data_IF_307159308663
#
_entry.id   IF_307159308663
#
_cell.length_a   1.000
_cell.length_b   1.000
_cell.length_c   1.000
_cell.angle_alpha   90.00
_cell.angle_beta   90.00
_cell.angle_gamma   90.00
#
_symmetry.space_group_name_H-M   'P 1'
#
loop_
_entity.id
_entity.type
_entity.pdbx_description
1 polymer ?
#
# COMPACT_ATOMS: atom_id res chain seq x y z
N UNK A 1 -31.96 -8.68 13.82
CA UNK A 1 -31.87 -7.31 14.05
C UNK A 1 -31.16 -6.56 14.78
N UNK A 2 -29.63 -6.55 14.41
CA UNK A 2 -28.13 -5.90 15.12
C UNK A 2 -28.04 -4.82 14.22
N UNK A 3 -27.99 -5.36 12.83
CA UNK A 3 -27.13 -4.79 11.68
C UNK A 3 -27.72 -3.66 11.32
N UNK A 4 -29.13 -3.48 11.45
CA UNK A 4 -30.08 -1.91 10.85
C UNK A 4 -29.88 -1.08 12.25
N UNK A 5 -29.30 -1.20 13.13
CA UNK A 5 -29.55 -0.26 14.78
C UNK A 5 -28.33 1.07 14.15
N UNK A 6 -26.84 0.22 13.29
CA UNK A 6 -26.00 1.65 12.88
C UNK A 6 -26.17 1.75 12.38
N UNK A 7 -27.06 1.42 11.09
CA UNK A 7 -26.93 1.68 9.98
C UNK A 7 -28.03 3.32 9.53
N UNK A 8 -28.60 3.01 10.67
CA UNK A 8 -29.65 4.22 10.76
C UNK A 8 -29.06 5.38 11.41
N UNK A 9 -27.92 4.96 12.35
CA UNK A 9 -27.43 6.12 12.98
C UNK A 9 -26.45 7.31 12.39
N UNK A 10 -26.13 6.66 11.17
CA UNK A 10 -25.73 7.68 10.28
C UNK A 10 -26.86 7.81 9.52
N UNK A 11 -27.77 7.81 9.28
CA UNK A 11 -29.09 8.31 8.58
C UNK A 11 -29.86 9.46 9.16
N UNK A 12 -29.18 9.46 10.59
CA UNK A 12 -30.00 10.31 11.31
C UNK A 12 -29.22 11.68 11.77
N UNK A 13 -28.13 11.54 11.50
CA UNK A 13 -27.25 13.07 11.22
C UNK A 13 -27.69 13.99 10.78
N UNK A 14 -27.17 15.39 10.81
CA UNK A 14 -27.74 16.24 9.63
C UNK A 14 -26.61 16.22 7.93
N UNK A 15 -26.75 16.82 7.56
CA UNK A 15 -26.14 16.33 6.23
C UNK A 15 -25.00 16.60 6.03
N UNK A 16 -24.28 18.00 6.81
CA UNK A 16 -23.25 18.43 6.72
C UNK A 16 -22.24 17.77 7.79
N UNK A 17 -22.79 17.36 8.65
CA UNK A 17 -21.99 16.05 9.73
C UNK A 17 -21.58 14.59 9.04
N UNK A 18 -22.31 14.33 8.18
CA UNK A 18 -22.76 13.20 7.42
C UNK A 18 -21.02 13.73 6.53
N UNK A 19 -21.35 14.60 5.63
CA UNK A 19 -19.64 14.87 4.65
C UNK A 19 -18.53 15.47 5.37
N UNK A 20 -19.06 16.27 6.62
CA UNK A 20 -17.44 16.03 7.86
C UNK A 20 -16.73 14.66 7.66
N UNK A 21 -17.97 13.74 8.08
CA UNK A 21 -17.25 11.97 8.83
C UNK A 21 -16.60 11.57 7.70
N UNK A 22 -17.53 11.68 5.91
CA UNK A 22 -17.19 10.72 5.35
C UNK A 22 -15.97 11.51 4.34
N UNK A 23 -15.37 13.27 4.77
CA UNK A 23 -13.88 13.49 3.90
C UNK A 23 -13.33 12.84 4.89
N UNK A 24 -13.30 13.11 6.31
CA UNK A 24 -12.04 12.80 7.42
C UNK A 24 -12.14 10.93 6.93
N UNK A 25 -13.03 10.59 7.16
CA UNK A 25 -12.07 8.77 6.96
C UNK A 25 -11.61 9.15 5.19
N UNK A 26 -12.04 9.57 4.48
CA UNK A 26 -11.59 8.83 3.27
C UNK A 26 -9.79 9.90 3.33
N UNK A 27 -9.77 11.30 3.64
CA UNK A 27 -8.68 11.86 4.30
C UNK A 27 -7.36 11.10 5.32
N UNK A 28 -8.00 10.15 5.94
CA UNK A 28 -7.19 9.32 6.99
C UNK A 28 -7.02 8.32 6.16
N UNK A 29 -7.24 7.37 5.48
CA UNK A 29 -7.17 6.29 4.67
C UNK A 29 -6.43 6.38 3.72
N UNK A 30 -6.44 7.52 2.51
CA UNK A 30 -5.61 7.83 1.75
C UNK A 30 -4.69 9.46 1.83
N UNK A 31 -4.64 9.84 3.68
CA UNK A 31 -3.87 10.87 3.41
C UNK A 31 -2.44 10.18 4.20
N UNK A 32 -1.77 11.03 5.25
CA UNK A 32 -0.65 10.70 6.04
C UNK A 32 -0.23 9.31 6.00
N UNK A 33 -1.23 8.77 6.53
CA UNK A 33 -1.26 7.22 6.96
C UNK A 33 -0.57 6.16 6.19
N UNK A 34 -1.17 6.10 5.16
CA UNK A 34 -1.08 5.38 3.64
C UNK A 34 0.62 5.79 3.29
N UNK A 35 1.00 6.96 3.24
CA UNK A 35 2.00 7.42 2.84
C UNK A 35 3.21 7.22 4.10
N UNK A 36 3.01 7.17 4.83
CA UNK A 36 4.73 6.42 5.88
C UNK A 36 4.65 5.34 5.62
N UNK A 37 3.75 4.02 5.25
CA UNK A 37 4.49 2.99 5.31
C UNK A 37 5.19 3.02 3.88
N UNK A 38 5.15 4.14 2.98
CA UNK A 38 6.08 4.14 1.40
C UNK A 38 7.19 4.77 1.55
N UNK A 39 7.31 6.03 2.69
CA UNK A 39 8.43 6.72 3.45
C UNK A 39 9.32 5.64 4.20
N UNK A 40 8.82 4.67 5.01
CA UNK A 40 9.56 3.70 5.92
C UNK A 40 10.21 2.94 4.89
N UNK A 41 9.54 2.47 3.66
CA UNK A 41 10.26 1.15 3.07
C UNK A 41 11.46 2.09 2.62
N UNK A 42 10.90 3.62 2.00
CA UNK A 42 12.07 4.26 0.99
C UNK A 42 13.43 4.66 1.61
N UNK A 43 13.45 5.02 3.22
CA UNK A 43 14.31 5.01 4.09
C UNK A 43 15.27 3.92 4.40
N UNK A 44 14.27 3.00 4.53
CA UNK A 44 15.29 1.29 4.72
C UNK A 44 15.97 0.79 3.80
N UNK A 45 15.14 1.44 2.02
CA UNK A 45 15.86 1.31 1.33
C UNK A 45 17.28 2.12 0.51
N UNK A 46 16.76 3.26 0.91
CA UNK A 46 18.30 4.68 0.66
C UNK A 46 19.38 4.22 1.66
N UNK A 47 18.96 3.83 2.79
CA UNK A 47 19.75 3.97 3.94
C UNK A 47 21.06 2.63 3.50
N UNK A 48 20.48 1.59 3.33
CA UNK A 48 20.95 0.29 2.73
C UNK A 48 21.78 0.65 1.05
N UNK A 49 21.33 1.19 0.34
CA UNK A 49 21.89 1.16 -0.92
C UNK A 49 22.94 2.46 -0.52
N UNK A 50 22.97 3.34 -0.04
CA UNK A 50 23.72 4.79 -0.06
C UNK A 50 25.00 3.96 1.15
N UNK A 51 24.58 3.64 2.66
CA UNK A 51 25.99 3.00 3.51
C UNK A 51 26.41 2.00 2.86
N UNK A 52 26.39 0.55 2.29
CA UNK A 52 26.30 -0.52 2.24
C UNK A 52 27.02 -0.82 0.44
N UNK A 53 26.89 0.59 -0.65
CA UNK A 53 26.96 0.00 -1.60
C UNK A 53 26.97 -1.76 -2.47
N UNK A 54 25.62 -2.09 -2.10
CA UNK A 54 25.12 -3.03 -2.87
C UNK A 54 24.61 -3.10 -3.70
N UNK A 55 24.61 -3.74 -4.81
CA UNK A 55 23.94 -3.23 -6.40
C UNK A 55 21.86 -3.75 -5.69
N UNK A 56 21.52 -2.25 -6.72
CA UNK A 56 19.78 -1.77 -6.41
C UNK A 56 19.02 -3.55 -6.40
N UNK A 57 18.57 -4.45 -5.51
CA UNK A 57 17.86 -5.45 -5.83
C UNK A 57 17.20 -5.72 -4.49
N UNK A 58 15.54 -5.63 -4.33
CA UNK A 58 15.05 -5.88 -3.27
C UNK A 58 15.35 -6.98 -2.48
N UNK A 59 16.77 -7.87 -2.73
CA UNK A 59 17.97 -8.91 -1.61
C UNK A 59 18.33 -8.57 -0.67
N UNK A 60 18.61 -6.86 -0.99
CA UNK A 60 19.33 -6.13 -0.04
C UNK A 60 18.47 -5.57 0.62
N UNK A 61 17.20 -5.26 0.48
CA UNK A 61 16.72 -4.38 1.44
C UNK A 61 15.75 -5.23 3.10
N UNK A 62 16.06 -6.27 2.98
CA UNK A 62 15.90 -7.40 4.07
C UNK A 62 17.48 -8.16 4.75
N UNK A 63 18.32 -6.91 4.41
CA UNK A 63 19.66 -7.24 5.17
C UNK A 63 19.98 -6.26 6.86
N UNK A 64 18.83 -5.66 7.02
CA UNK A 64 18.60 -5.21 8.61
C UNK A 64 17.92 -5.82 8.83
N UNK A 65 17.01 -6.47 8.63
CA UNK A 65 15.45 -7.18 9.19
C UNK A 65 15.24 -7.98 9.83
N UNK A 66 16.07 -8.89 8.89
CA UNK A 66 15.99 -10.64 9.01
C UNK A 66 17.38 -11.38 8.64
N UNK A 67 18.64 -10.68 8.56
CA UNK A 67 20.16 -11.07 8.45
C UNK A 67 20.36 -11.75 7.66
N UNK A 68 21.21 -12.94 7.54
CA UNK A 68 21.70 -13.62 6.58
C UNK A 68 20.78 -14.82 5.61
N UNK A 69 19.47 -14.87 5.45
CA UNK A 69 18.89 -15.47 5.38
C UNK A 69 18.34 -14.86 3.87
N UNK A 70 18.77 -13.52 3.43
CA UNK A 70 18.75 -12.33 2.44
C UNK A 70 19.42 -13.21 1.11
N UNK A 71 20.63 -13.85 1.78
CA UNK A 71 21.45 -14.66 0.08
C UNK A 71 20.63 -16.11 0.33
N UNK A 72 19.78 -16.50 1.21
CA UNK A 72 19.22 -18.32 0.98
C UNK A 72 17.80 -17.59 -0.56
N UNK A 73 17.19 -19.22 -0.57
CA UNK A 73 15.71 -19.61 -1.22
C UNK A 73 14.53 -18.62 -0.79
N UNK A 74 15.32 -18.30 0.91
CA UNK A 74 13.98 -17.01 1.30
C UNK A 74 14.09 -15.59 0.63
N UNK A 75 14.42 -15.66 0.53
CA UNK A 75 15.15 -14.08 -0.31
C UNK A 75 14.73 -14.00 -1.74
N UNK A 76 15.13 -15.21 -2.74
CA UNK A 76 14.37 -15.38 -3.89
C UNK A 76 13.15 -15.37 -4.25
N UNK A 77 12.62 -16.34 -3.15
CA UNK A 77 10.81 -16.15 -3.66
C UNK A 77 9.85 -14.58 -2.94
N UNK A 78 10.75 -14.14 -2.23
CA UNK A 78 10.25 -12.53 -2.09
C UNK A 78 10.61 -11.66 -3.44
N UNK A 79 11.80 -12.14 -3.91
CA UNK A 79 11.96 -10.76 -5.05
C UNK A 79 11.25 -11.31 -5.99
N UNK A 80 10.51 -12.55 -5.93
CA UNK A 80 9.72 -13.10 -7.52
C UNK A 80 8.41 -12.56 -6.86
N UNK A 81 7.61 -12.37 -5.94
CA UNK A 81 6.51 -12.17 -4.84
C UNK A 81 6.64 -10.80 -5.28
N UNK A 82 7.45 -9.77 -5.05
CA UNK A 82 7.55 -8.09 -5.57
C UNK A 82 7.56 -8.08 -7.14
N UNK A 83 8.21 -8.57 -7.88
CA UNK A 83 7.71 -8.20 -9.17
C UNK A 83 6.61 -8.94 -9.65
N UNK A 84 6.24 -9.93 -9.01
CA UNK A 84 4.63 -10.33 -9.65
C UNK A 84 3.53 -9.40 -8.80
N UNK A 85 3.69 -8.99 -7.27
CA UNK A 85 2.92 -8.39 -6.61
C UNK A 85 2.71 -6.65 -7.90
N UNK A 86 3.90 -6.32 -8.48
CA UNK A 86 4.31 -4.78 -9.16
C UNK A 86 3.45 -5.09 -10.00
N UNK A 87 3.47 -6.24 -11.04
CA UNK A 87 3.06 -6.39 -12.43
C UNK A 87 1.40 -6.53 -12.27
N UNK A 88 0.96 -7.42 -11.50
CA UNK A 88 -0.10 -7.54 -10.81
C UNK A 88 -1.54 -6.24 -10.51
N UNK A 89 -0.45 -5.42 -10.22
CA UNK A 89 -1.07 -3.69 -9.68
C UNK A 89 -0.81 -3.31 -10.70
N UNK A 90 -0.05 -3.46 -11.27
CA UNK A 90 0.13 -2.58 -12.84
C UNK A 90 -0.89 -2.92 -13.77
N UNK A 91 -1.12 -4.14 -14.20
CA UNK A 91 -2.23 -4.67 -15.10
C UNK A 91 -3.28 -4.27 -14.34
N UNK A 92 -3.85 -4.39 -13.43
CA UNK A 92 -5.26 -4.22 -12.57
C UNK A 92 -5.52 -2.67 -13.03
N UNK A 93 -4.71 -2.14 -12.58
CA UNK A 93 -5.02 -0.19 -12.70
C UNK A 93 -4.64 0.01 -13.93
N UNK A 94 -4.32 -0.91 -15.49
CA UNK A 94 -3.99 -0.48 -16.87
C UNK A 94 -5.95 -1.09 -17.21
N UNK A 95 -6.02 -2.30 -16.36
CA UNK A 95 -7.70 -3.14 -16.86
C UNK A 95 -8.41 -2.10 -16.42
N UNK A 96 -8.36 -1.56 -15.19
CA UNK A 96 -9.24 -0.60 -15.09
C UNK A 96 -9.34 1.02 -15.66
N UNK A 97 -8.85 0.93 -16.07
CA UNK A 97 -8.05 2.41 -16.98
C UNK A 97 -8.74 2.13 -18.39
N UNK A 98 -8.24 0.85 -19.06
CA UNK A 98 -9.20 1.11 -20.24
C UNK A 98 -10.40 0.63 -20.14
N UNK A 99 -11.13 0.00 -18.97
CA UNK A 99 -12.52 -0.07 -19.14
C UNK A 99 -13.55 1.16 -19.08
N UNK A 100 -12.71 2.35 -18.13
CA UNK A 100 -12.83 3.76 -17.98
C UNK A 100 -13.20 4.31 -19.54
N UNK A 101 -12.08 4.35 -20.04
CA UNK A 101 -11.48 4.79 -21.37
C UNK A 101 -13.00 4.49 -22.13
N UNK A 102 -13.28 2.87 -22.27
CA UNK A 102 -14.54 2.53 -23.21
C UNK A 102 -15.64 2.66 -22.92
N UNK A 103 -15.66 2.99 -21.72
CA UNK A 103 -17.68 3.39 -21.06
C UNK A 103 -17.53 5.01 -21.64
N UNK A 104 -16.87 5.35 -22.03
CA UNK A 104 -16.61 7.11 -22.16
C UNK A 104 -16.94 7.07 -24.21
#
# INVERSE_FOLDING_TARGET
GTGECHATRWAELQDNERFQQSMLITSFHWGVHGYMSYALVGILIGILTYRYKLPFATKTAFYPLIGECAYGPVGDIVDVAAILCTIFGVCTSLGLGVMALSQG
#
